data_IF_936177796104
#
_entry.id   IF_936177796104
#
_cell.length_a   1.000
_cell.length_b   1.000
_cell.length_c   1.000
_cell.angle_alpha   90.00
_cell.angle_beta   90.00
_cell.angle_gamma   90.00
#
_symmetry.space_group_name_H-M   'P 1'
#
loop_
_entity.id
_entity.type
_entity.pdbx_description
1 polymer ?
#
# COMPACT_ATOMS: atom_id res chain seq x y z
N UNK A 1 -3.33 9.95 -10.92
CA UNK A 1 -4.56 8.78 -10.94
C UNK A 1 -5.10 8.89 -12.23
N UNK A 2 -6.37 10.21 -12.68
CA UNK A 2 -6.61 9.59 -13.95
C UNK A 2 -5.83 8.79 -14.68
N UNK A 3 -4.59 9.70 -15.46
CA UNK A 3 -3.50 8.95 -16.69
C UNK A 3 -3.42 8.23 -16.00
N UNK A 4 -3.05 7.80 -15.35
CA UNK A 4 -1.93 5.98 -14.85
C UNK A 4 -3.56 5.06 -14.84
N UNK A 5 -4.51 5.52 -14.27
CA UNK A 5 -5.79 4.53 -14.27
C UNK A 5 -5.99 3.97 -16.23
N UNK A 6 -6.34 4.80 -17.01
CA UNK A 6 -6.20 5.23 -18.12
C UNK A 6 -5.20 4.01 -18.83
N UNK A 7 -3.95 4.51 -18.30
CA UNK A 7 -2.99 3.68 -18.70
C UNK A 7 -3.02 2.08 -18.81
N UNK A 8 -2.95 2.12 -17.02
CA UNK A 8 -3.34 0.37 -16.57
C UNK A 8 -4.48 -0.39 -17.30
N UNK A 9 -5.48 0.18 -17.23
CA UNK A 9 -6.73 0.04 -17.84
C UNK A 9 -6.72 -0.41 -19.38
N UNK A 10 -5.98 0.44 -20.30
CA UNK A 10 -5.76 0.21 -21.83
C UNK A 10 -4.66 -0.92 -21.44
N UNK A 11 -4.25 -1.43 -20.64
CA UNK A 11 -3.02 -2.46 -20.82
C UNK A 11 -3.46 -4.30 -20.31
N UNK A 12 -5.11 -4.26 -20.16
CA UNK A 12 -4.91 -5.00 -19.75
C UNK A 12 -5.38 -5.58 -18.46
N UNK A 13 -5.05 -4.83 -18.00
CA UNK A 13 -5.00 -4.81 -16.12
C UNK A 13 -5.73 -3.94 -15.11
N UNK A 14 -6.45 -4.34 -14.55
CA UNK A 14 -7.06 -3.59 -13.22
C UNK A 14 -6.26 -2.83 -12.61
N UNK A 15 -7.09 -1.56 -12.70
CA UNK A 15 -6.02 -0.41 -11.78
C UNK A 15 -7.23 -0.67 -10.50
N UNK A 16 -5.98 -1.00 -9.58
CA UNK A 16 -6.36 -0.54 -8.09
C UNK A 16 -5.98 0.66 -7.10
N UNK A 17 -6.75 1.57 -6.60
CA UNK A 17 -6.37 2.43 -5.90
C UNK A 17 -6.63 2.49 -4.34
N UNK A 18 -5.44 2.48 -4.08
CA UNK A 18 -5.45 2.86 -2.44
C UNK A 18 -5.94 4.38 -2.53
N UNK A 19 -6.70 4.90 -1.68
CA UNK A 19 -7.07 6.10 -1.56
C UNK A 19 -6.33 6.65 -0.14
N UNK A 20 -6.33 7.93 0.47
CA UNK A 20 -5.67 8.46 1.49
C UNK A 20 -6.69 8.85 3.15
N UNK A 21 -7.46 8.04 2.30
CA UNK A 21 -8.36 8.24 3.56
C UNK A 21 -10.02 7.82 3.03
N UNK A 22 -11.08 7.15 4.02
CA UNK A 22 -12.15 6.79 3.81
C UNK A 22 -13.35 7.75 3.65
N UNK A 23 -12.65 8.66 3.10
CA UNK A 23 -13.40 10.32 2.78
C UNK A 23 -14.29 10.01 1.68
N UNK A 24 -15.50 10.36 1.77
CA UNK A 24 -16.86 10.03 0.34
C UNK A 24 -15.71 10.56 -0.51
N UNK A 25 -15.52 12.13 -0.65
CA UNK A 25 -15.27 12.72 -1.98
C UNK A 25 -13.45 12.29 -2.21
N UNK A 26 -13.12 11.26 -1.58
CA UNK A 26 -12.12 10.63 -2.17
C UNK A 26 -12.51 9.00 -2.73
N UNK A 27 -12.94 8.59 -2.43
CA UNK A 27 -13.67 6.90 -3.05
C UNK A 27 -14.65 7.55 -4.42
N UNK A 28 -15.14 8.80 -4.35
CA UNK A 28 -15.70 9.25 -5.34
C UNK A 28 -14.77 9.16 -6.59
N UNK A 29 -13.60 10.20 -5.97
CA UNK A 29 -12.97 11.08 -6.82
C UNK A 29 -11.87 9.46 -7.58
N UNK A 30 -11.89 8.50 -6.82
CA UNK A 30 -11.16 7.56 -7.09
C UNK A 30 -11.80 6.67 -8.53
N UNK A 31 -13.06 5.89 -7.89
CA UNK A 31 -13.71 5.68 -8.52
C UNK A 31 -14.27 6.26 -10.25
N UNK A 32 -14.29 7.86 -9.85
CA UNK A 32 -14.94 8.28 -11.40
C UNK A 32 -13.48 8.67 -12.31
N UNK A 33 -12.56 8.43 -11.17
CA UNK A 33 -11.33 8.55 -12.50
C UNK A 33 -11.36 6.89 -12.90
N UNK A 34 -12.26 5.49 -13.11
CA UNK A 34 -11.82 4.75 -13.58
C UNK A 34 -11.22 3.48 -12.75
N UNK A 35 -11.16 3.79 -11.16
CA UNK A 35 -10.35 2.87 -10.42
C UNK A 35 -11.53 1.58 -10.99
N UNK A 36 -10.85 0.13 -11.08
CA UNK A 36 -11.75 -1.21 -10.54
C UNK A 36 -12.28 -1.88 -9.42
N UNK A 37 -11.22 -1.04 -8.83
CA UNK A 37 -11.24 -1.39 -7.03
C UNK A 37 -10.59 -0.25 -6.18
N UNK A 38 -10.91 -0.18 -4.91
CA UNK A 38 -10.37 0.94 -3.85
C UNK A 38 -10.00 0.14 -2.78
N UNK A 39 -8.49 0.57 -2.07
CA UNK A 39 -8.43 -0.24 -1.03
C UNK A 39 -7.72 0.97 0.13
N UNK A 40 -8.73 1.30 1.02
CA UNK A 40 -8.94 2.29 1.96
C UNK A 40 -8.34 1.76 3.47
N UNK A 41 -7.73 2.48 3.62
CA UNK A 41 -6.33 2.54 4.84
C UNK A 41 -7.63 2.61 6.18
N UNK A 42 -6.63 2.18 7.24
CA UNK A 42 -7.31 2.70 8.77
C UNK A 42 -8.14 2.20 9.19
N UNK A 43 -9.35 1.06 8.64
CA UNK A 43 -10.62 0.80 8.84
C UNK A 43 -10.70 -0.20 10.08
N UNK A 44 -10.99 0.27 11.13
CA UNK A 44 -11.24 0.24 12.21
C UNK A 44 -12.04 -0.43 12.98
N UNK A 45 -13.43 -0.27 12.55
CA UNK A 45 -15.23 -0.40 13.18
C UNK A 45 -15.78 -1.05 11.58
N UNK A 46 -16.98 -1.86 12.05
CA UNK A 46 -17.97 -1.92 11.04
C UNK A 46 -18.51 -0.89 10.49
N UNK A 47 -18.66 0.70 11.23
CA UNK A 47 -19.66 1.60 10.54
C UNK A 47 -18.63 2.42 10.28
N UNK A 48 -17.56 2.18 10.14
CA UNK A 48 -16.07 2.62 9.29
C UNK A 48 -16.46 2.34 7.71
N UNK A 49 -16.43 0.82 8.04
CA UNK A 49 -16.67 -0.31 6.89
C UNK A 49 -17.78 -0.17 5.75
N UNK A 50 -19.30 0.15 6.95
CA UNK A 50 -20.74 0.30 6.05
C UNK A 50 -20.30 2.04 5.60
N UNK A 51 -19.58 2.98 5.93
CA UNK A 51 -19.76 4.13 5.52
C UNK A 51 -19.35 4.07 4.37
N UNK A 52 -18.00 3.39 4.29
CA UNK A 52 -16.97 3.22 2.87
C UNK A 52 -17.98 2.69 2.06
N UNK A 53 -18.33 1.64 2.14
CA UNK A 53 -19.60 0.72 1.37
C UNK A 53 -20.65 1.46 1.04
N UNK A 54 -21.48 2.47 1.48
CA UNK A 54 -22.66 3.25 1.23
C UNK A 54 -22.08 4.23 0.75
N UNK A 55 -20.54 5.36 0.69
CA UNK A 55 -19.99 5.71 0.09
C UNK A 55 -19.84 5.80 -1.94
N UNK A 56 -19.49 4.17 -1.80
CA UNK A 56 -18.66 3.70 -2.89
C UNK A 56 -20.08 3.33 -3.95
N UNK A 57 -20.94 2.54 -3.30
CA UNK A 57 -22.12 1.99 -4.23
C UNK A 57 -23.59 3.81 -4.32
N UNK A 58 -23.77 3.29 -6.13
CA UNK A 58 -24.77 4.36 -6.42
C UNK A 58 -26.02 3.42 -5.34
N UNK A 59 -26.82 4.90 -5.24
CA UNK A 59 -28.09 4.63 -4.53
C UNK A 59 -29.18 3.40 -5.37
N UNK A 60 -29.56 1.84 -4.86
CA UNK A 60 -30.22 0.68 -5.39
C UNK A 60 -30.89 0.05 -4.85
N UNK A 61 -31.50 -0.93 -4.85
CA UNK A 61 -32.60 -1.34 -4.26
C UNK A 61 -31.36 -2.47 -3.33
N UNK A 62 -30.19 -2.89 -3.97
CA UNK A 62 -29.41 -3.42 -3.06
C UNK A 62 -28.67 -2.86 -1.84
N UNK A 63 -28.29 -1.36 -2.27
CA UNK A 63 -27.68 -0.36 -1.61
C UNK A 63 -28.64 0.72 -1.37
N UNK A 64 -29.76 0.59 -0.36
CA UNK A 64 -30.89 1.71 -0.15
C UNK A 64 -29.83 3.45 0.28
N UNK A 65 -29.22 2.99 1.04
CA UNK A 65 -28.23 4.25 1.76
C UNK A 65 -26.84 4.45 1.03
N UNK A 66 -26.96 3.81 -0.12
CA UNK A 66 -25.82 4.34 -1.39
C UNK A 66 -25.73 5.63 -1.72
N UNK A 67 -24.95 6.04 -1.68
CA UNK A 67 -24.80 7.86 -1.98
C UNK A 67 -23.66 8.47 -2.87
N UNK A 68 -22.99 7.84 -3.50
CA UNK A 68 -22.06 7.52 -4.52
C UNK A 68 -22.81 8.78 -5.81
N UNK A 69 -22.43 9.76 -5.88
CA UNK A 69 -22.76 11.30 -7.01
C UNK A 69 -22.31 10.36 -8.41
N UNK A 70 -23.45 10.99 -9.23
CA UNK A 70 -23.35 10.51 -10.49
C UNK A 70 -22.40 11.44 -11.55
N UNK A 71 -22.11 11.34 -12.43
CA UNK A 71 -21.58 12.26 -13.61
C UNK A 71 -19.89 12.22 -14.01
N UNK A 72 -19.39 11.04 -13.76
CA UNK A 72 -18.03 10.29 -14.30
C UNK A 72 -18.28 10.20 -15.62
N UNK A 73 -17.38 10.88 -16.59
CA UNK A 73 -17.25 10.23 -18.05
C UNK A 73 -15.71 8.90 -17.82
N UNK A 74 -14.66 9.18 -17.00
CA UNK A 74 -13.58 7.84 -16.55
C UNK A 74 -14.18 6.91 -16.32
N UNK A 75 -14.94 7.07 -15.45
CA UNK A 75 -15.50 5.60 -15.08
C UNK A 75 -15.99 4.44 -16.22
N UNK A 76 -17.36 5.35 -16.94
CA UNK A 76 -17.64 4.24 -17.94
C UNK A 76 -16.63 4.05 -19.18
N UNK A 77 -15.72 4.73 -19.17
CA UNK A 77 -14.79 4.88 -19.98
C UNK A 77 -13.61 3.58 -19.61
N UNK A 78 -13.14 3.20 -18.39
CA UNK A 78 -12.24 2.25 -17.99
C UNK A 78 -13.03 1.07 -17.71
N UNK A 79 -14.09 1.12 -17.87
CA UNK A 79 -14.83 -0.33 -18.21
C UNK A 79 -15.41 -0.55 -19.35
N UNK A 80 -14.44 0.38 -20.77
CA UNK A 80 -15.50 0.28 -21.74
C UNK A 80 -17.07 0.26 -22.30
N UNK A 81 -17.79 0.91 -21.20
CA UNK A 81 -18.98 0.91 -21.25
C UNK A 81 -19.74 2.24 -21.17
N UNK A 82 -21.14 2.02 -21.74
CA UNK A 82 -21.55 3.69 -21.63
C UNK A 82 -21.98 3.90 -20.39
N UNK A 83 -22.13 5.28 -20.42
CA UNK A 83 -22.91 5.99 -19.12
C UNK A 83 -23.64 5.50 -18.46
N UNK A 84 -24.63 4.76 -19.53
CA UNK A 84 -26.05 4.18 -18.50
C UNK A 84 -25.60 2.55 -17.85
N UNK A 85 -24.96 1.88 -18.76
CA UNK A 85 -24.53 0.78 -18.72
C UNK A 85 -23.45 0.69 -17.06
N UNK A 86 -22.55 1.44 -16.88
CA UNK A 86 -21.70 1.91 -16.17
C UNK A 86 -22.55 2.20 -14.67
N UNK A 87 -23.80 2.50 -14.90
CA UNK A 87 -24.85 3.08 -13.78
C UNK A 87 -25.12 1.74 -13.28
N UNK A 88 -25.69 1.10 -14.19
CA UNK A 88 -26.21 -0.47 -13.88
C UNK A 88 -25.41 -1.39 -13.36
N UNK A 89 -24.17 -1.24 -13.74
CA UNK A 89 -23.05 -2.50 -13.35
C UNK A 89 -22.00 -2.01 -12.28
N UNK A 90 -21.78 -0.42 -12.14
CA UNK A 90 -21.17 -0.45 -11.57
C UNK A 90 -20.64 -0.65 -10.25
N UNK A 91 -22.39 -0.90 -9.33
CA UNK A 91 -22.59 -1.40 -7.87
C UNK A 91 -21.92 -3.06 -7.70
N UNK A 92 -22.01 -4.13 -8.90
CA UNK A 92 -21.84 -5.31 -8.67
C UNK A 92 -19.89 -5.32 -9.37
N UNK A 93 -19.47 -4.55 -9.80
CA UNK A 93 -18.40 -4.69 -10.84
C UNK A 93 -17.08 -3.99 -10.10
N UNK A 94 -17.33 -2.73 -9.60
CA UNK A 94 -16.36 -2.33 -8.82
C UNK A 94 -16.13 -2.61 -7.24
N UNK A 95 -14.63 -3.42 -6.68
CA UNK A 95 -14.25 -3.86 -5.35
C UNK A 95 -14.36 -2.87 -4.41
N UNK A 96 -14.55 -3.21 -3.62
CA UNK A 96 -14.28 -2.37 -1.88
C UNK A 96 -13.28 -3.47 -1.18
N UNK A 97 -11.98 -3.07 -1.03
CA UNK A 97 -11.25 -3.37 0.35
C UNK A 97 -10.84 -2.25 0.96
N UNK A 98 -10.75 -2.72 2.09
CA UNK A 98 -10.85 -2.17 3.30
C UNK A 98 -9.17 -2.73 3.95
N UNK A 99 -8.19 -1.89 4.60
CA UNK A 99 -7.20 -2.08 5.33
C UNK A 99 -6.99 -2.71 6.80
N UNK A 100 -7.05 -3.55 7.03
CA UNK A 100 -6.63 -3.67 8.38
C UNK A 100 -5.28 -3.70 8.58
N UNK A 101 -4.98 -2.82 9.70
CA UNK A 101 -3.10 -2.56 10.30
C UNK A 101 -3.37 -1.51 11.51
N UNK A 102 -4.56 -1.74 11.91
CA UNK A 102 -4.43 -1.28 13.33
C UNK A 102 -4.81 -2.42 14.55
N UNK A 103 -4.31 -2.04 15.39
CA UNK A 103 -5.01 -2.61 17.08
C UNK A 103 -6.45 -3.30 16.96
N UNK A 104 -6.64 -2.13 16.59
CA UNK A 104 -8.60 -1.80 16.70
C UNK A 104 -9.08 -2.84 15.79
N UNK A 105 -8.57 -2.10 14.24
CA UNK A 105 -8.78 -2.79 13.33
C UNK A 105 -8.77 -4.40 13.55
N UNK A 106 -7.49 -5.36 14.39
CA UNK A 106 -7.75 -6.64 14.45
C UNK A 106 -8.90 -6.99 15.32
N UNK A 107 -8.96 -6.15 16.46
CA UNK A 107 -10.19 -6.53 17.91
C UNK A 107 -11.17 -6.82 16.98
N UNK A 108 -12.17 -5.81 16.20
CA UNK A 108 -13.38 -5.82 15.23
C UNK A 108 -13.14 -6.39 14.11
N UNK A 109 -12.45 -7.49 13.50
CA UNK A 109 -11.85 -7.61 12.10
C UNK A 109 -12.92 -8.75 11.58
N UNK A 110 -14.09 -9.56 12.66
CA UNK A 110 -15.18 -10.28 12.71
C UNK A 110 -16.25 -9.90 12.09
N UNK A 111 -16.26 -8.45 13.20
CA UNK A 111 -17.03 -7.89 12.38
C UNK A 111 -17.32 -6.72 10.67
N UNK A 112 -16.18 -6.12 10.99
CA UNK A 112 -15.64 -5.88 9.61
C UNK A 112 -15.91 -6.53 8.01
N UNK A 113 -15.43 -7.62 8.57
CA UNK A 113 -15.14 -8.86 7.61
C UNK A 113 -16.82 -8.80 6.98
N UNK A 114 -17.90 -8.76 8.19
CA UNK A 114 -19.27 -9.87 7.82
C UNK A 114 -20.12 -8.45 7.01
N UNK A 115 -19.33 -7.09 6.75
CA UNK A 115 -20.46 -6.12 5.95
C UNK A 115 -20.08 -6.63 4.82
N UNK A 116 -21.66 -5.90 4.34
CA UNK A 116 -22.12 -6.74 2.99
C UNK A 116 -20.97 -5.34 2.50
N UNK A 117 -20.87 -5.46 1.05
CA UNK A 117 -20.45 -4.70 0.03
C UNK A 117 -18.74 -4.76 0.39
N UNK A 118 -18.07 -4.93 1.43
CA UNK A 118 -16.87 -5.09 1.60
C UNK A 118 -16.85 -6.31 0.66
N UNK A 119 -15.67 -6.22 -0.31
CA UNK A 119 -15.17 -7.17 -0.94
C UNK A 119 -13.42 -8.17 -0.77
N UNK A 120 -12.79 -6.98 0.09
CA UNK A 120 -11.86 -7.99 0.27
C UNK A 120 -10.96 -7.12 1.75
N UNK A 121 -10.48 -7.60 2.42
CA UNK A 121 -9.31 -7.24 3.72
C UNK A 121 -8.12 -7.37 3.19
N UNK A 122 -7.49 -6.15 3.10
CA UNK A 122 -6.16 -6.17 2.97
C UNK A 122 -5.43 -5.81 4.25
N UNK A 123 -4.28 -6.71 4.18
CA UNK A 123 -3.02 -6.19 5.33
C UNK A 123 -1.99 -5.16 5.29
N UNK A 124 -1.83 -4.46 6.05
CA UNK A 124 -0.58 -3.18 5.52
C UNK A 124 0.18 -4.19 7.08
N UNK A 125 1.37 -4.84 6.56
CA UNK A 125 1.65 -5.51 7.58
C UNK A 125 3.05 -4.46 8.47
N UNK A 126 2.91 -3.68 8.19
CA UNK A 126 4.21 -2.53 8.46
C UNK A 126 3.44 -1.49 9.77
N UNK A 127 2.30 -0.70 9.20
CA UNK A 127 1.22 -0.27 10.13
C UNK A 127 0.84 -1.05 10.98
N UNK A 128 -0.03 -2.36 10.89
CA UNK A 128 -0.11 -3.41 12.05
C UNK A 128 0.97 -3.68 12.73
N UNK A 129 2.87 -3.95 12.31
CA UNK A 129 3.16 -4.51 13.55
C UNK A 129 3.39 -2.42 14.53
N UNK A 130 3.53 -1.81 13.50
CA UNK A 130 3.92 -0.39 14.27
C UNK A 130 2.65 0.35 15.66
N UNK A 131 1.10 -0.56 15.08
CA UNK A 131 0.01 -0.37 15.39
C UNK A 131 0.18 -1.24 16.86
N UNK A 132 0.72 -2.27 16.92
CA UNK A 132 0.73 -3.32 17.78
C UNK A 132 1.73 -3.09 18.82
N UNK A 133 2.96 -1.85 18.76
CA UNK A 133 3.78 -1.74 19.52
C UNK A 133 5.09 -2.12 19.23
N UNK A 134 5.45 -2.76 17.73
CA UNK A 134 6.64 -3.37 17.14
C UNK A 134 7.53 -2.29 16.45
N UNK A 135 8.25 -2.30 15.87
CA UNK A 135 9.04 -2.02 14.29
C UNK A 135 8.66 -2.32 13.41
N UNK A 136 7.98 -1.14 12.72
CA UNK A 136 7.40 -1.80 11.08
C UNK A 136 7.57 -2.55 10.33
N UNK A 137 9.21 -2.42 10.34
CA UNK A 137 10.17 -4.10 9.20
C UNK A 137 10.28 -5.30 9.62
N UNK A 138 9.81 -5.40 11.28
CA UNK A 138 10.01 -6.30 11.95
C UNK A 138 9.03 -7.01 11.84
N UNK A 139 7.70 -7.46 10.90
CA UNK A 139 6.28 -7.88 11.06
C UNK A 139 6.63 -9.02 10.81
N UNK A 140 7.43 -9.68 9.63
CA UNK A 140 7.92 -10.93 9.41
C UNK A 140 8.68 -12.03 10.77
N UNK A 141 9.52 -11.41 11.51
CA UNK A 141 9.70 -11.79 13.22
C UNK A 141 9.22 -12.05 13.93
N UNK A 142 8.32 -10.97 14.27
CA UNK A 142 7.45 -10.97 15.33
C UNK A 142 6.26 -11.69 15.74
N UNK A 143 6.21 -12.87 16.26
CA UNK A 143 5.24 -13.59 16.40
C UNK A 143 4.01 -13.00 16.78
N UNK A 144 3.50 -12.22 16.98
CA UNK A 144 2.37 -11.26 17.90
C UNK A 144 1.81 -10.84 16.74
N UNK A 145 2.65 -10.39 15.60
CA UNK A 145 2.50 -9.71 14.20
C UNK A 145 1.66 -10.70 13.33
N UNK A 146 2.79 -11.79 13.22
CA UNK A 146 1.63 -13.11 12.62
C UNK A 146 0.99 -13.79 13.31
N UNK A 147 0.47 -13.65 14.86
CA UNK A 147 -0.52 -14.57 14.77
C UNK A 147 -1.96 -12.82 14.67
N UNK A 148 -1.94 -11.77 14.63
CA UNK A 148 -2.71 -10.72 14.19
C UNK A 148 -3.06 -10.64 12.73
N UNK A 149 -2.13 -11.10 11.91
CA UNK A 149 -2.14 -11.61 10.62
C UNK A 149 -2.76 -12.81 9.92
N UNK A 150 -2.68 -14.10 11.24
CA UNK A 150 -3.67 -15.03 10.68
C UNK A 150 -5.00 -14.90 10.90
N UNK A 151 -5.29 -14.56 12.15
CA UNK A 151 -6.24 -13.80 12.22
C UNK A 151 -7.29 -13.04 11.88
N UNK A 152 -6.72 -12.21 11.22
CA UNK A 152 -7.34 -11.03 10.03
C UNK A 152 -7.75 -12.12 8.89
N UNK A 153 -6.82 -12.93 8.58
CA UNK A 153 -7.19 -13.69 7.30
C UNK A 153 -7.90 -14.63 7.58
N UNK A 154 -8.01 -15.28 8.84
CA UNK A 154 -8.70 -16.55 9.21
C UNK A 154 -10.27 -16.08 9.39
N UNK A 155 -10.41 -14.64 9.53
CA UNK A 155 -12.21 -14.16 9.64
C UNK A 155 -12.53 -13.75 8.26
N UNK A 156 -11.45 -13.20 7.43
CA UNK A 156 -12.02 -12.73 5.81
C UNK A 156 -12.11 -13.73 4.99
N UNK A 157 -11.41 -15.05 5.40
CA UNK A 157 -12.08 -16.08 4.72
C UNK A 157 -12.80 -17.07 5.18
N UNK A 158 -13.49 -16.68 6.47
CA UNK A 158 -14.57 -17.48 6.99
C UNK A 158 -15.62 -16.53 6.89
N UNK A 159 -15.87 -15.40 6.33
CA UNK A 159 -16.83 -14.23 5.76
C UNK A 159 -17.15 -14.39 4.25
N UNK A 160 -16.38 -15.06 3.81
CA UNK A 160 -16.14 -15.54 2.17
C UNK A 160 -15.73 -14.50 1.25
N UNK A 161 -15.07 -13.43 2.04
CA UNK A 161 -14.08 -12.23 0.92
C UNK A 161 -12.72 -12.88 0.44
N UNK A 162 -11.96 -11.94 -0.57
CA UNK A 162 -11.09 -11.85 -0.71
C UNK A 162 -9.92 -11.59 0.45
N UNK A 163 -8.74 -12.25 0.71
CA UNK A 163 -7.97 -11.64 1.38
C UNK A 163 -6.59 -10.98 0.67
N UNK A 164 -5.66 -9.80 1.18
CA UNK A 164 -4.78 -9.18 0.50
C UNK A 164 -3.62 -8.99 1.63
N UNK A 165 -2.61 -8.88 0.93
CA UNK A 165 -1.00 -8.20 1.71
C UNK A 165 -0.09 -8.08 0.97
N UNK A 166 0.41 -7.20 1.68
CA UNK A 166 1.67 -6.57 1.21
C UNK A 166 2.91 -7.48 1.41
N UNK A 167 3.50 -7.34 0.01
CA UNK A 167 4.77 -8.22 0.14
C UNK A 167 5.87 -7.32 -1.15
N UNK A 168 6.64 -7.12 -1.00
CA UNK A 168 7.78 -6.47 -1.94
C UNK A 168 9.00 -7.60 -2.69
N UNK A 169 9.03 -8.86 -2.22
CA UNK A 169 9.29 -9.67 -3.28
C UNK A 169 8.72 -11.17 -3.74
N UNK A 170 8.99 -11.58 -4.75
CA UNK A 170 8.41 -12.90 -5.39
C UNK A 170 8.06 -13.88 -3.64
N UNK A 171 9.48 -14.41 -3.33
CA UNK A 171 9.43 -15.39 -2.30
C UNK A 171 8.44 -15.20 -1.13
N UNK A 172 8.36 -14.08 -0.58
CA UNK A 172 7.36 -13.34 0.58
C UNK A 172 5.77 -13.86 -0.06
N UNK A 173 5.84 -12.88 -1.13
CA UNK A 173 4.22 -13.18 -2.37
C UNK A 173 3.86 -14.43 -2.41
N UNK A 174 4.65 -15.67 -2.86
CA UNK A 174 4.20 -17.27 -3.07
C UNK A 174 3.84 -17.88 -1.57
N UNK A 175 4.73 -17.44 -0.63
CA UNK A 175 4.47 -18.32 0.70
C UNK A 175 2.94 -17.19 1.43
N UNK A 176 2.96 -16.28 0.45
CA UNK A 176 1.23 -15.65 1.70
C UNK A 176 0.51 -16.22 0.33
N UNK A 177 0.48 -16.69 -0.33
CA UNK A 177 -0.12 -17.07 -1.40
C UNK A 177 -0.48 -18.76 -1.04
N UNK A 178 0.49 -19.17 -1.02
CA UNK A 178 0.11 -20.72 -0.11
C UNK A 178 -0.80 -20.44 0.88
N UNK A 179 -0.76 -19.51 2.13
CA UNK A 179 -1.08 -19.11 3.20
C UNK A 179 -2.97 -18.90 2.68
N UNK A 180 -3.58 -18.51 1.75
CA UNK A 180 -4.66 -18.73 1.32
C UNK A 180 -4.79 -16.80 1.17
N UNK A 181 -4.03 -16.00 1.04
CA UNK A 181 -4.19 -14.61 0.31
C UNK A 181 -4.49 -14.73 -1.01
N UNK A 182 -5.42 -13.97 -1.36
CA UNK A 182 -5.58 -14.04 -3.12
C UNK A 182 -5.14 -12.64 -3.85
N UNK A 183 -4.91 -11.91 -3.12
CA UNK A 183 -4.13 -10.24 -3.64
C UNK A 183 -2.85 -10.19 -2.61
N UNK A 184 -2.36 -10.88 -3.77
CA UNK A 184 -0.51 -9.80 -3.28
C UNK A 184 0.50 -9.52 -3.65
N UNK A 185 0.84 -8.50 -3.58
CA UNK A 185 2.02 -7.68 -4.07
C UNK A 185 3.26 -8.55 -3.93
N UNK A 186 3.80 -8.25 -5.12
CA UNK A 186 5.18 -8.81 -5.84
C UNK A 186 6.42 -7.66 -5.67
N UNK A 187 6.40 -6.59 -5.64
CA UNK A 187 7.49 -5.50 -5.49
C UNK A 187 6.58 -4.46 -5.95
N UNK A 188 7.82 -3.23 -5.74
CA UNK A 188 7.19 -2.05 -6.31
C UNK A 188 8.33 -1.16 -7.52
N UNK A 189 7.75 -0.54 -7.99
CA UNK A 189 8.13 0.27 -9.39
C UNK A 189 9.44 1.02 -8.43
N UNK A 190 8.88 1.92 -7.42
CA UNK A 190 10.11 2.62 -6.62
C UNK A 190 11.60 1.65 -6.34
N UNK A 191 11.17 0.53 -5.70
CA UNK A 191 11.95 -0.41 -5.12
C UNK A 191 12.91 -1.27 -6.41
N UNK A 192 12.34 -1.57 -7.29
CA UNK A 192 12.91 -1.75 -8.60
C UNK A 192 14.05 -1.16 -9.31
N UNK A 193 13.14 0.26 -9.17
CA UNK A 193 14.04 1.38 -9.93
C UNK A 193 15.26 1.56 -9.09
N UNK A 194 15.01 1.89 -7.92
CA UNK A 194 15.93 2.42 -6.98
C UNK A 194 17.16 1.04 -6.63
N UNK A 195 16.56 0.11 -6.72
CA UNK A 195 17.72 -1.01 -6.46
C UNK A 195 18.36 -1.26 -7.49
N UNK A 196 17.85 -1.19 -8.95
CA UNK A 196 18.90 -1.34 -9.99
C UNK A 196 19.59 0.19 -10.28
N UNK A 197 19.12 1.24 -10.40
CA UNK A 197 19.79 2.04 -10.74
C UNK A 197 21.15 2.18 -9.23
N UNK A 198 20.49 1.63 -7.95
CA UNK A 198 21.94 1.88 -6.85
C UNK A 198 22.75 0.58 -7.20
N UNK A 199 22.54 -0.25 -8.10
CA UNK A 199 23.23 -1.61 -8.40
C UNK A 199 24.75 -1.07 -9.34
N UNK A 200 24.03 -0.64 -10.45
CA UNK A 200 24.62 0.30 -11.60
C UNK A 200 25.72 1.36 -11.14
N UNK A 201 25.07 2.13 -10.30
CA UNK A 201 26.39 3.44 -9.76
C UNK A 201 27.26 2.76 -8.77
N UNK A 202 27.07 1.73 -7.88
CA UNK A 202 27.64 0.89 -7.23
C UNK A 202 28.84 -0.02 -7.98
N UNK A 203 28.51 -0.52 -9.40
CA UNK A 203 29.24 -1.18 -10.10
C UNK A 203 30.03 -0.33 -11.17
N UNK A 204 29.86 0.97 -11.46
CA UNK A 204 30.55 2.28 -11.75
C UNK A 204 31.92 2.68 -10.68
N UNK A 205 31.15 3.25 -9.56
CA UNK A 205 32.22 2.90 -8.57
C UNK A 205 33.41 2.09 -8.19
N UNK A 206 32.84 0.77 -8.13
CA UNK A 206 33.99 -0.48 -8.16
C UNK A 206 34.93 -0.57 -9.65
N UNK A 207 34.00 -0.36 -10.64
CA UNK A 207 35.12 -0.44 -12.21
C UNK A 207 35.78 0.91 -12.46
N UNK A 208 35.19 1.65 -12.34
CA UNK A 208 36.05 3.35 -12.34
C UNK A 208 37.04 3.34 -11.45
N UNK A 209 37.08 2.59 -10.06
CA UNK A 209 38.32 2.77 -9.07
C UNK A 209 37.72 4.24 -9.02
N UNK A 210 37.25 4.65 -8.37
CA UNK A 210 37.66 6.11 -7.55
C UNK A 210 39.13 5.76 -6.65
N UNK A 211 40.08 5.72 -7.40
CA UNK A 211 41.43 6.21 -7.87
C UNK A 211 41.64 7.61 -6.57
N UNK A 212 41.01 7.90 -5.64
CA UNK A 212 41.99 8.46 -4.55
C UNK A 212 43.55 7.95 -5.21
N UNK A 213 44.16 9.25 -5.91
CA UNK A 213 45.53 8.89 -6.35
C UNK A 213 46.10 9.46 -4.67
N UNK A 214 46.26 8.80 -3.91
CA UNK A 214 47.90 9.20 -3.07
C UNK A 214 48.63 10.13 -3.75
N UNK A 215 47.46 11.36 -3.30
CA UNK A 215 48.76 12.47 -3.48
C UNK A 215 50.24 12.64 -2.34
N UNK A 216 50.98 11.82 -2.84
CA UNK A 216 52.48 11.62 -2.53
C UNK A 216 53.67 12.38 -3.41
N UNK A 217 53.52 13.43 -3.73
CA UNK A 217 55.04 13.67 -4.66
C UNK A 217 55.31 15.10 -4.51
N UNK A 218 55.43 15.87 -3.79
CA UNK A 218 56.65 17.28 -3.87
C UNK A 218 55.59 18.71 -3.17
N UNK A 219 55.93 18.97 -2.40
CA UNK A 219 55.99 20.59 -1.80
C UNK A 219 55.61 21.06 -0.60
N UNK A 220 56.82 20.90 0.05
CA UNK A 220 56.32 21.96 1.64
C UNK A 220 55.29 22.84 1.86
N UNK A 221 54.99 22.56 3.48
CA UNK A 221 54.23 23.57 4.37
C UNK A 221 52.91 23.34 4.02
N UNK A 222 52.40 23.22 5.13
CA UNK A 222 52.38 23.80 6.46
C UNK A 222 51.88 22.46 7.30
N UNK A 223 52.64 22.36 8.34
CA UNK A 223 52.70 22.23 9.81
C UNK A 223 51.48 22.72 10.66
N UNK A 224 50.00 22.38 10.19
CA UNK A 224 49.41 23.53 11.46
C UNK A 224 47.79 22.94 11.29
N UNK A 225 47.27 22.04 12.20
CA UNK A 225 46.01 22.29 12.22
C UNK A 225 45.92 20.46 12.70
N UNK A 226 46.61 19.78 13.08
CA UNK A 226 46.04 18.32 13.71
C UNK A 226 46.08 19.09 14.92
N UNK A 227 45.29 19.28 15.67
CA UNK A 227 44.47 19.01 16.95
C UNK A 227 43.32 19.42 17.08
N UNK A 228 42.13 18.30 16.63
CA UNK A 228 40.75 18.46 17.30
C UNK A 228 40.02 17.24 16.41
N UNK A 229 39.30 16.22 17.13
CA UNK A 229 38.60 15.48 16.64
C UNK A 229 39.40 13.84 16.44
N UNK A 230 40.17 13.38 17.25
CA UNK A 230 39.85 12.26 17.85
C UNK A 230 38.88 12.16 18.78
N UNK A 231 38.29 11.51 18.54
CA UNK A 231 36.33 10.99 20.20
C UNK A 231 35.19 11.83 19.02
N UNK A 232 34.73 10.70 18.23
CA UNK A 232 32.99 10.92 17.73
C UNK A 232 33.30 9.25 17.05
N UNK A 233 33.78 8.32 18.36
CA UNK A 233 32.51 6.96 18.36
C UNK A 233 31.65 6.96 18.87
N UNK A 234 30.32 6.61 18.48
CA UNK A 234 28.98 6.79 18.90
C UNK A 234 28.31 7.83 19.08
N UNK A 235 27.31 8.78 18.06
CA UNK A 235 26.41 8.82 18.09
C UNK A 235 24.92 8.99 17.21
N UNK A 236 23.96 7.93 17.68
CA UNK A 236 22.86 7.92 16.80
C UNK A 236 22.35 9.07 15.73
N UNK A 237 22.60 9.06 14.85
CA UNK A 237 21.92 9.87 13.95
C UNK A 237 20.69 10.14 14.01
N UNK A 238 20.15 11.38 15.10
CA UNK A 238 19.22 11.60 14.65
C UNK A 238 18.11 11.96 13.07
N UNK A 239 17.30 11.12 12.57
CA UNK A 239 17.09 11.70 11.55
C UNK A 239 15.72 12.12 11.59
N UNK A 240 15.56 12.87 12.89
CA UNK A 240 14.31 13.59 12.61
C UNK A 240 14.32 15.00 13.21
N UNK A 241 14.99 16.11 12.61
CA UNK A 241 15.60 17.23 12.35
C UNK A 241 15.14 18.16 11.34
N UNK A 242 14.72 17.51 10.29
CA UNK A 242 14.47 18.17 8.78
C UNK A 242 12.84 17.99 8.74
N UNK A 243 12.07 18.19 9.59
CA UNK A 243 11.06 18.43 9.00
C UNK A 243 10.15 19.79 10.29
#
# INVERSE_FOLDING_TARGET
MYLQISAISSSGVSPVVRIPAGEPWMVKRALDAGAHAIVVPMCETKEQAMQIVESAKYPSKSYPNGFRGTGAMFGPAAFNLTGRDYLINANSNVMISVQIESRKGVENVEEIAKVDGIDMLFIGPNDLASSLGYVAFDHATTPEVQQATQRILDATLAAGKYAGHFALDAATAAQRYEQGFHFVNCGADIVALTSQMSAEIRKVKDLTKMVLHSDDANGSSLKSGMKRLEGMENDNVDAMKLY
#
